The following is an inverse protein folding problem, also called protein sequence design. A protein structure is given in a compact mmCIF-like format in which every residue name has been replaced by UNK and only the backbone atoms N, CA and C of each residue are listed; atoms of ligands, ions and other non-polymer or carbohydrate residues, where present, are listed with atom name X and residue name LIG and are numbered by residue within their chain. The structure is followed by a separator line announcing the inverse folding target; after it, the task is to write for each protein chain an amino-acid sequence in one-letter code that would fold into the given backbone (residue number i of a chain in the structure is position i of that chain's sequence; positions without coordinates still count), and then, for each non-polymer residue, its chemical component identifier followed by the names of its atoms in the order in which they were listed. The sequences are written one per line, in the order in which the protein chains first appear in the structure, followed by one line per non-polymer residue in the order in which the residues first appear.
data_IF_292463526123
#
_entry.id   IF_292463526123
#
_cell.length_a   1.000
_cell.length_b   1.000
_cell.length_c   1.000
_cell.angle_alpha   90.00
_cell.angle_beta   90.00
_cell.angle_gamma   90.00
#
_symmetry.space_group_name_H-M   'P 1'
#
loop_
_entity.id
_entity.type
_entity.pdbx_description
1 polymer ?
#
# COMPACT_ATOMS: atom_id res chain seq x y z
N UNK A 1 -32.90 64.06 10.26
CA UNK A 1 -33.63 63.18 10.48
C UNK A 1 -33.52 62.03 9.35
N UNK A 2 -32.90 60.56 9.61
CA UNK A 2 -32.95 59.78 9.08
C UNK A 2 -31.77 59.08 8.07
N UNK A 3 -31.23 58.07 8.20
CA UNK A 3 -31.33 57.11 8.45
C UNK A 3 -30.18 56.03 8.57
N UNK A 4 -29.46 55.60 9.59
CA UNK A 4 -28.78 54.18 9.54
C UNK A 4 -29.50 53.08 8.52
N UNK A 5 -28.87 52.67 7.67
CA UNK A 5 -29.07 51.23 7.21
C UNK A 5 -27.65 50.36 7.41
N UNK A 6 -27.57 50.05 8.52
CA UNK A 6 -26.87 48.87 8.52
C UNK A 6 -27.11 47.25 8.20
N UNK A 7 -27.24 47.12 6.91
CA UNK A 7 -27.53 45.34 6.43
C UNK A 7 -26.19 44.41 6.48
N UNK A 8 -26.04 44.13 7.44
CA UNK A 8 -26.98 42.54 7.90
C UNK A 8 -26.89 41.72 7.62
N UNK A 9 -25.88 40.33 7.88
CA UNK A 9 -26.27 39.22 7.86
C UNK A 9 -24.66 38.50 6.89
N UNK A 10 -24.29 37.66 7.85
CA UNK A 10 -23.09 36.48 7.35
C UNK A 10 -24.40 35.91 7.26
N UNK A 11 -24.39 35.17 6.04
CA UNK A 11 -24.97 33.97 5.79
C UNK A 11 -24.40 33.34 4.39
N UNK A 12 -22.90 32.04 4.42
CA UNK A 12 -22.55 32.00 4.03
C UNK A 12 -21.83 30.55 4.22
N UNK A 13 -21.15 31.04 5.45
CA UNK A 13 -20.16 30.25 6.00
C UNK A 13 -19.95 28.87 6.71
N UNK A 14 -21.24 29.34 7.08
CA UNK A 14 -21.10 28.08 8.64
C UNK A 14 -21.64 26.80 7.80
N UNK A 15 -22.55 26.64 6.28
CA UNK A 15 -22.70 25.44 6.01
C UNK A 15 -21.78 25.14 5.00
N UNK A 16 -20.92 25.62 4.68
CA UNK A 16 -19.33 25.10 4.11
C UNK A 16 -18.24 24.55 5.00
N UNK A 17 -18.48 25.01 6.36
CA UNK A 17 -17.71 24.96 7.26
C UNK A 17 -18.16 23.17 7.71
N UNK A 18 -19.43 23.36 7.94
CA UNK A 18 -19.86 21.64 7.90
C UNK A 18 -19.82 20.88 7.65
N UNK A 19 -20.14 20.97 6.11
CA UNK A 19 -19.75 20.17 4.97
C UNK A 19 -18.35 19.60 5.14
N UNK A 20 -17.19 20.54 5.32
CA UNK A 20 -16.03 20.24 4.95
C UNK A 20 -15.54 19.40 6.25
N UNK A 21 -16.03 19.50 7.39
CA UNK A 21 -16.17 19.08 8.14
C UNK A 21 -16.67 17.25 8.57
N UNK A 22 -17.41 17.32 7.83
CA UNK A 22 -18.12 15.79 7.63
C UNK A 22 -17.13 15.31 6.37
N UNK A 23 -17.13 16.32 5.63
CA UNK A 23 -16.02 15.19 4.49
C UNK A 23 -14.72 15.41 5.18
N UNK A 24 -13.86 16.11 5.92
CA UNK A 24 -12.75 15.33 6.91
C UNK A 24 -12.98 14.19 7.38
N UNK A 25 -13.97 14.26 8.26
CA UNK A 25 -14.14 12.78 8.89
C UNK A 25 -14.06 12.01 8.54
N UNK A 26 -14.79 11.57 6.90
CA UNK A 26 -15.24 10.60 6.18
C UNK A 26 -13.88 10.03 5.67
N UNK A 27 -13.01 11.43 4.86
CA UNK A 27 -11.76 10.77 4.60
C UNK A 27 -10.87 9.82 5.72
N UNK A 28 -11.22 10.72 7.17
CA UNK A 28 -10.00 9.93 8.34
C UNK A 28 -10.55 8.76 8.30
N UNK A 29 -11.97 8.25 8.93
CA UNK A 29 -12.25 7.58 8.41
C UNK A 29 -11.82 6.35 7.68
N UNK A 30 -11.87 6.60 6.71
CA UNK A 30 -11.65 5.68 5.27
C UNK A 30 -10.18 5.57 5.21
N UNK A 31 -9.32 6.42 5.50
CA UNK A 31 -7.83 6.35 5.99
C UNK A 31 -7.40 5.61 7.11
N UNK A 32 -8.11 5.86 8.35
CA UNK A 32 -8.35 4.20 9.72
C UNK A 32 -8.53 3.38 8.93
N UNK A 33 -9.23 2.95 8.17
CA UNK A 33 -10.01 1.86 7.80
C UNK A 33 -8.81 1.00 6.84
N UNK A 34 -8.37 1.86 5.49
CA UNK A 34 -7.02 1.21 4.49
C UNK A 34 -5.83 1.04 5.58
N UNK A 35 -5.26 1.64 6.64
CA UNK A 35 -4.09 1.64 7.26
C UNK A 35 -4.19 0.38 8.78
N UNK A 36 -5.70 0.04 9.07
CA UNK A 36 -6.04 -1.36 9.61
C UNK A 36 -5.86 -2.33 8.80
N UNK A 37 -6.47 -2.61 7.46
CA UNK A 37 -6.57 -3.40 6.88
C UNK A 37 -5.49 -3.65 6.17
N UNK A 38 -4.42 -2.59 5.81
CA UNK A 38 -2.88 -3.12 5.78
C UNK A 38 -2.06 -3.59 6.57
N UNK A 39 -2.39 -3.03 7.59
CA UNK A 39 -1.56 -3.75 8.77
C UNK A 39 -1.62 -5.20 9.00
N UNK A 40 -2.95 -5.49 9.12
CA UNK A 40 -3.37 -6.80 8.77
C UNK A 40 -2.80 -7.39 7.99
N UNK A 41 -2.81 -6.94 6.57
CA UNK A 41 -2.44 -7.42 5.55
C UNK A 41 -0.94 -7.61 5.33
N UNK A 42 0.13 -7.03 6.20
CA UNK A 42 1.70 -6.93 6.40
C UNK A 42 1.81 -8.14 7.54
N UNK A 43 1.13 -8.13 8.49
CA UNK A 43 0.53 -8.98 9.67
C UNK A 43 0.74 -10.58 8.66
N UNK A 44 -0.34 -10.81 8.09
CA UNK A 44 -0.42 -12.52 7.17
C UNK A 44 0.87 -12.25 6.30
N UNK A 45 1.59 -11.73 5.67
CA UNK A 45 2.50 -11.74 4.40
C UNK A 45 3.78 -11.72 5.52
N UNK A 46 3.99 -11.31 6.20
CA UNK A 46 4.98 -11.53 7.52
C UNK A 46 4.88 -12.81 8.04
N UNK A 47 3.66 -13.27 8.58
CA UNK A 47 3.67 -14.82 8.82
C UNK A 47 4.04 -15.89 7.96
N UNK A 48 3.31 -15.66 6.66
CA UNK A 48 3.57 -16.27 5.54
C UNK A 48 2.58 -17.05 5.35
N UNK A 49 1.14 -16.42 5.77
CA UNK A 49 -0.18 -17.07 5.38
C UNK A 49 -0.49 -16.82 4.12
N UNK A 50 -0.04 -15.36 3.52
CA UNK A 50 -0.11 -14.91 2.10
C UNK A 50 0.65 -14.71 1.35
N UNK A 51 1.49 -14.86 -0.02
CA UNK A 51 2.75 -14.51 -0.53
C UNK A 51 2.57 -13.07 -0.75
N UNK A 52 3.81 -12.23 -1.09
CA UNK A 52 3.76 -11.00 -1.86
C UNK A 52 3.07 -11.06 -3.21
N UNK A 53 3.56 -12.19 -3.48
CA UNK A 53 3.08 -12.68 -5.24
C UNK A 53 1.53 -12.60 -5.75
N UNK A 54 1.10 -13.34 -4.57
CA UNK A 54 -0.68 -12.79 -4.71
C UNK A 54 -0.58 -11.84 -4.41
N UNK A 55 -0.73 -11.03 -3.26
CA UNK A 55 -0.98 -9.72 -3.41
C UNK A 55 -0.95 -8.66 -3.99
N UNK A 56 0.72 -8.72 -5.01
CA UNK A 56 0.49 -7.91 -6.06
C UNK A 56 -0.20 -8.91 -7.38
N UNK A 57 -0.69 -9.79 -7.93
CA UNK A 57 -1.54 -10.70 -8.46
C UNK A 57 -3.14 -9.97 -8.44
N UNK A 58 -3.26 -10.22 -7.04
CA UNK A 58 -5.19 -9.61 -6.98
C UNK A 58 -4.94 -8.84 -6.48
N UNK A 59 -3.68 -7.52 -6.09
CA UNK A 59 -3.58 -5.99 -5.97
C UNK A 59 -5.27 -5.36 -5.43
N UNK A 60 -5.28 -6.28 -3.78
CA UNK A 60 -6.15 -6.27 -3.25
C UNK A 60 -6.55 -4.74 -2.70
N UNK A 61 -7.24 -4.08 -2.48
CA UNK A 61 -8.17 -2.65 -2.40
C UNK A 61 -7.31 -2.00 -1.00
N UNK A 62 -6.41 -2.49 0.00
CA UNK A 62 -5.76 -2.17 1.13
C UNK A 62 -3.94 -2.62 0.76
N UNK A 63 -3.91 -2.88 -0.26
CA UNK A 63 -2.60 -2.84 -1.16
C UNK A 63 -3.07 -1.56 -2.30
N UNK A 64 -3.35 -1.33 -2.84
CA UNK A 64 -3.65 -1.15 -3.99
C UNK A 64 -3.07 0.60 -3.99
N UNK A 65 -2.98 1.49 -2.70
CA UNK A 65 -2.11 2.23 -2.57
C UNK A 65 -0.71 2.46 -1.65
N UNK A 66 -0.14 0.98 -1.09
CA UNK A 66 0.67 1.15 -0.55
C UNK A 66 1.93 0.74 -1.64
N UNK A 67 2.93 1.32 -1.12
CA UNK A 67 4.12 1.06 -2.48
C UNK A 67 4.86 -0.67 -2.25
N UNK A 68 5.18 -0.78 -3.84
CA UNK A 68 5.48 -2.16 -3.69
C UNK A 68 6.88 -2.26 -2.72
N UNK A 69 7.59 -1.35 -2.83
CA UNK A 69 8.91 -1.40 -1.65
C UNK A 69 8.16 -1.94 -0.22
N UNK A 70 7.11 -1.36 -0.12
CA UNK A 70 6.79 -1.66 1.64
C UNK A 70 5.93 -3.07 1.66
N UNK A 71 5.46 -3.38 0.66
CA UNK A 71 4.73 -4.88 0.13
C UNK A 71 6.56 -5.86 0.59
N UNK A 72 6.59 -5.51 -0.45
CA UNK A 72 8.12 -6.56 -0.31
C UNK A 72 9.48 -6.87 1.17
N UNK A 73 9.16 -5.70 2.01
CA UNK A 73 9.62 -5.66 2.74
C UNK A 73 8.88 -6.13 4.34
N UNK A 74 7.61 -6.21 3.91
CA UNK A 74 6.89 -7.03 5.02
C UNK A 74 7.44 -8.73 4.86
N UNK A 75 7.34 -9.11 3.81
CA UNK A 75 8.06 -10.48 3.79
C UNK A 75 9.18 -10.83 4.76
N UNK A 76 8.86 -12.08 5.00
CA UNK A 76 10.21 -12.46 6.11
C UNK A 76 11.72 -12.92 5.26
N UNK A 77 12.70 -12.24 5.44
CA UNK A 77 13.86 -12.46 4.95
C UNK A 77 13.86 -12.04 3.63
N UNK A 78 13.07 -10.74 3.44
CA UNK A 78 13.48 -9.55 2.85
C UNK A 78 13.92 -8.08 3.41
N UNK A 79 15.24 -7.76 2.96
CA UNK A 79 15.46 -6.68 3.29
C UNK A 79 15.58 -5.49 2.06
N UNK A 80 16.18 -4.42 2.73
CA UNK A 80 16.02 -3.22 1.79
C UNK A 80 17.14 -3.75 0.13
N UNK A 81 18.30 -4.02 0.78
CA UNK A 81 19.15 -4.01 -0.35
C UNK A 81 18.35 -5.64 -1.37
N UNK A 82 17.87 -6.72 -0.65
CA UNK A 82 17.06 -7.24 -1.78
C UNK A 82 15.72 -6.92 -2.59
N UNK A 83 15.57 -5.72 -2.35
CA UNK A 83 14.16 -5.54 -2.22
C UNK A 83 14.39 -4.79 -4.02
N UNK A 84 15.64 -3.96 -3.50
CA UNK A 84 16.06 -2.51 -4.24
C UNK A 84 16.81 -3.28 -5.34
N UNK A 85 17.42 -4.35 -5.31
CA UNK A 85 17.74 -5.58 -6.16
C UNK A 85 16.73 -5.83 -7.58
N UNK A 86 15.60 -6.79 -6.95
CA UNK A 86 14.51 -7.17 -6.92
C UNK A 86 14.51 -5.99 -8.57
N UNK A 87 13.86 -4.87 -7.56
CA UNK A 87 12.94 -3.63 -8.40
C UNK A 87 14.08 -2.92 -9.53
N UNK A 88 14.95 -2.99 -9.02
CA UNK A 88 16.07 -2.50 -10.63
C UNK A 88 16.06 -3.22 -11.01
N UNK A 89 16.26 -4.61 -11.35
CA UNK A 89 16.24 -5.67 -12.27
C UNK A 89 15.11 -5.94 -13.48
N UNK A 90 13.96 -5.73 -12.53
CA UNK A 90 12.92 -5.62 -13.76
C UNK A 90 12.30 -3.67 -14.08
N UNK A 91 13.14 -2.71 -13.58
CA UNK A 91 12.85 -1.69 -13.78
C UNK A 91 11.55 -0.87 -13.65
N UNK A 92 11.07 -1.17 -12.25
CA UNK A 92 10.18 -0.80 -11.03
C UNK A 92 10.74 -0.09 -10.42
N UNK A 93 10.46 1.40 -9.86
CA UNK A 93 10.60 2.36 -9.31
C UNK A 93 9.91 2.14 -8.03
N UNK A 94 11.10 1.90 -6.35
CA UNK A 94 10.21 1.69 -5.06
C UNK A 94 9.24 2.21 -4.59
N UNK A 95 9.31 3.41 -4.83
CA UNK A 95 7.71 4.11 -4.25
C UNK A 95 6.52 3.78 -5.37
N UNK A 96 6.54 2.92 -6.04
CA UNK A 96 5.53 2.68 -6.83
C UNK A 96 4.44 1.88 -6.46
N UNK A 97 3.31 2.55 -6.86
CA UNK A 97 2.16 1.72 -6.22
C UNK A 97 1.66 0.46 -6.24
N UNK A 98 1.19 -0.22 -5.86
CA UNK A 98 0.77 -1.59 -6.61
C UNK A 98 -0.31 -1.61 -7.25
N UNK A 99 -1.28 -0.80 -6.78
CA UNK A 99 -2.14 -0.60 -8.08
C UNK A 99 -2.16 0.16 -8.87
N UNK A 100 -0.95 0.58 -9.51
CA UNK A 100 -0.17 1.17 -10.79
C UNK A 100 0.36 0.36 -11.70
N UNK A 101 0.74 -0.77 -11.07
CA UNK A 101 1.57 -1.87 -11.35
C UNK A 101 1.21 -2.40 -13.33
N UNK A 102 1.42 -1.97 -14.10
CA UNK A 102 0.68 -3.09 -15.30
C UNK A 102 0.95 -3.99 -15.10
N UNK A 103 0.11 -4.98 -15.85
CA UNK A 103 -0.18 -6.39 -15.70
C UNK A 103 1.00 -7.14 -16.00
N UNK A 104 1.88 -6.47 -17.20
CA UNK A 104 3.37 -7.36 -17.34
C UNK A 104 4.49 -7.19 -16.17
N UNK A 105 3.96 -6.08 -15.50
CA UNK A 105 4.83 -5.75 -14.19
C UNK A 105 4.58 -6.62 -12.84
N UNK A 106 3.37 -7.00 -12.91
CA UNK A 106 2.71 -7.73 -12.19
C UNK A 106 2.95 -9.54 -12.33
N UNK A 107 2.64 -9.66 -13.42
CA UNK A 107 3.21 -10.95 -13.75
C UNK A 107 4.91 -11.25 -13.90
N UNK A 108 5.91 -10.12 -14.07
CA UNK A 108 6.95 -10.09 -13.88
C UNK A 108 7.42 -10.40 -12.17
N UNK A 109 6.93 -9.49 -11.50
CA UNK A 109 7.55 -9.42 -10.11
C UNK A 109 7.06 -11.27 -9.53
N UNK A 110 6.11 -11.50 -9.94
CA UNK A 110 5.39 -12.19 -9.43
C UNK A 110 6.11 -13.88 -8.99
N UNK A 111 6.78 -14.11 -11.09
CA UNK A 111 7.15 -14.98 -11.44
C UNK A 111 8.54 -15.11 -10.64
N UNK A 112 9.56 -13.77 -10.54
CA UNK A 112 10.56 -13.55 -9.43
C UNK A 112 10.32 -14.16 -8.12
N UNK A 113 9.39 -13.77 -7.66
CA UNK A 113 8.91 -13.65 -6.33
C UNK A 113 8.87 -15.18 -6.13
N UNK A 114 7.91 -15.66 -6.88
CA UNK A 114 8.03 -17.48 -6.70
C UNK A 114 9.09 -17.66 -6.42
N UNK A 115 9.73 -17.43 -7.58
CA UNK A 115 11.11 -18.31 -7.40
C UNK A 115 12.08 -18.08 -6.08
N UNK A 116 12.06 -16.84 -5.95
CA UNK A 116 12.76 -16.63 -4.45
C UNK A 116 11.66 -16.86 -3.14
N UNK A 117 10.81 -17.28 -3.01
CA UNK A 117 10.49 -17.35 -2.21
C UNK A 117 9.83 -18.94 -1.75
N UNK A 118 10.11 -19.90 -3.13
CA UNK A 118 10.59 -21.39 -2.68
C UNK A 118 11.41 -21.64 -1.74
N UNK A 119 11.00 -22.01 -0.85
CA UNK A 119 11.86 -22.37 0.05
C UNK A 119 13.08 -23.41 -0.56
N UNK A 120 14.59 -22.88 -0.53
CA UNK A 120 15.51 -23.42 -0.10
C UNK A 120 15.50 -25.13 0.13
N UNK A 121 14.47 -25.78 -0.50
CA UNK A 121 15.14 -27.38 -0.43
C UNK A 121 16.79 -27.35 -0.31
N UNK A 122 17.52 -27.34 0.55
CA UNK A 122 18.46 -28.34 1.31
C UNK A 122 19.84 -28.57 0.15
N UNK A 123 20.37 -26.72 -0.44
CA UNK A 123 21.58 -26.85 -0.30
C UNK A 123 23.00 -26.24 0.68
N UNK A 124 22.15 -27.09 1.71
CA UNK A 124 23.68 -27.49 2.57
C UNK A 124 23.68 -28.87 3.53
N UNK A 125 22.89 -29.64 2.91
CA UNK A 125 23.12 -31.29 2.86
C UNK A 125 24.17 -31.93 2.43
N UNK A 126 24.47 -31.59 1.16
CA UNK A 126 25.24 -32.27 0.16
C UNK A 126 26.79 -31.59 -0.04
N UNK A 127 27.36 -30.69 0.89
CA UNK A 127 28.94 -30.39 1.40
C UNK A 127 29.58 -31.36 2.35
N UNK A 128 29.25 -32.54 3.34
CA UNK A 128 29.60 -32.90 3.95
C UNK A 128 28.88 -34.97 3.79
N UNK A 129 29.03 -35.69 3.42
CA UNK A 129 29.05 -36.80 3.47
C UNK A 129 29.61 -37.45 2.64
#
# INVERSE_FOLDING_TARGET
MNAHFVRGGLMGTSATVDAGQEQHLRALEYANRVRLARARLKRKVAAGEVSAAEVILECPWQAQSMSISDLLMSQKRWGRARCRRLLVSLGVPENKQVGTLTERQRLALAAVLTVKNAPAETEAAAQHA
#
